data_IF_404837687452
#
_entry.id   IF_404837687452
#
_cell.length_a   1.000
_cell.length_b   1.000
_cell.length_c   1.000
_cell.angle_alpha   90.00
_cell.angle_beta   90.00
_cell.angle_gamma   90.00
#
_symmetry.space_group_name_H-M   'P 1'
#
loop_
_entity.id
_entity.type
_entity.pdbx_description
1 polymer ?
#
# COMPACT_ATOMS: atom_id res chain seq x y z
N UNK A 1 -9.33 3.74 24.06
CA UNK A 1 -10.54 3.21 22.56
C UNK A 1 -9.52 3.14 21.55
N UNK A 2 -9.65 2.16 20.86
CA UNK A 2 -9.21 2.24 19.45
C UNK A 2 -9.60 3.24 18.41
N UNK A 3 -8.03 4.01 17.79
CA UNK A 3 -8.99 4.92 17.29
C UNK A 3 -9.69 4.56 15.99
N UNK A 4 -10.51 5.38 15.93
CA UNK A 4 -11.45 5.31 14.70
C UNK A 4 -10.57 5.29 13.39
N UNK A 5 -10.62 4.29 12.67
CA UNK A 5 -10.10 4.14 11.19
C UNK A 5 -11.32 3.68 10.06
N UNK A 6 -10.88 4.79 8.87
CA UNK A 6 -11.52 5.05 7.78
C UNK A 6 -11.15 4.99 6.66
N UNK A 7 -12.14 3.78 6.29
CA UNK A 7 -11.94 3.53 5.01
C UNK A 7 -11.82 3.99 3.79
N UNK A 8 -11.08 4.03 2.47
CA UNK A 8 -10.58 4.77 1.31
C UNK A 8 -11.97 4.99 0.47
N UNK A 9 -12.41 6.48 0.34
CA UNK A 9 -13.69 6.87 -0.31
C UNK A 9 -13.86 6.55 -1.26
N UNK A 10 -12.98 6.07 -2.17
CA UNK A 10 -13.14 5.14 -3.42
C UNK A 10 -13.94 4.04 -3.38
N UNK A 11 -15.28 3.74 -3.90
CA UNK A 11 -15.94 2.67 -3.80
C UNK A 11 -15.78 1.62 -4.03
N UNK A 12 -14.90 1.20 -5.08
CA UNK A 12 -14.26 -0.23 -5.11
C UNK A 12 -13.35 -0.61 -4.40
N UNK A 13 -12.35 0.41 -3.98
CA UNK A 13 -11.29 0.24 -2.62
C UNK A 13 -12.05 -0.07 -1.49
N UNK A 14 -13.49 0.67 -0.86
CA UNK A 14 -13.97 0.42 0.08
C UNK A 14 -14.51 -0.73 0.00
N UNK A 15 -15.34 -1.20 -0.86
CA UNK A 15 -15.87 -2.60 -0.99
C UNK A 15 -14.66 -3.86 -1.05
N UNK A 16 -13.81 -3.83 -1.55
CA UNK A 16 -12.44 -4.52 -1.29
C UNK A 16 -11.93 -4.18 -0.08
N UNK A 17 -12.01 -3.37 0.70
CA UNK A 17 -11.59 -3.78 2.00
C UNK A 17 -12.52 -4.18 2.72
N UNK A 18 -13.76 -3.80 3.05
CA UNK A 18 -15.07 -4.61 3.69
C UNK A 18 -14.65 -6.14 3.26
N UNK A 19 -14.69 -6.86 2.31
CA UNK A 19 -14.35 -8.39 1.55
C UNK A 19 -13.53 -8.34 2.07
N UNK A 20 -12.38 -8.28 2.48
CA UNK A 20 -10.65 -8.36 3.32
C UNK A 20 -11.02 -8.60 4.67
N UNK A 21 -11.90 -7.48 4.98
CA UNK A 21 -11.90 -7.17 6.59
C UNK A 21 -13.01 -7.98 7.31
N UNK A 22 -14.03 -8.50 6.89
CA UNK A 22 -14.85 -9.43 6.39
C UNK A 22 -14.60 -10.66 6.96
N UNK A 23 -14.09 -11.71 6.01
CA UNK A 23 -13.32 -12.93 5.72
C UNK A 23 -12.22 -12.85 6.44
N UNK A 24 -11.63 -11.70 7.51
CA UNK A 24 -10.90 -12.11 8.63
C UNK A 24 -9.04 -11.93 7.54
N UNK A 25 -9.08 -11.42 6.06
CA UNK A 25 -7.66 -11.17 5.33
C UNK A 25 -7.44 -12.10 4.27
N UNK A 26 -8.77 -12.37 3.99
CA UNK A 26 -8.11 -13.64 2.75
C UNK A 26 -8.35 -12.73 1.40
N UNK A 27 -7.35 -12.44 0.91
CA UNK A 27 -6.86 -11.81 0.04
C UNK A 27 -7.59 -12.49 -1.52
N UNK A 28 -7.50 -11.91 -2.64
CA UNK A 28 -8.12 -12.21 -3.80
C UNK A 28 -7.27 -13.90 -4.26
N UNK A 29 -8.02 -14.23 -5.19
CA UNK A 29 -6.92 -15.64 -5.63
C UNK A 29 -5.83 -14.79 -6.38
N UNK A 30 -4.48 -15.62 -6.14
CA UNK A 30 -3.40 -15.22 -6.95
C UNK A 30 -2.63 -13.65 -6.64
N UNK A 31 -3.89 -12.59 -5.63
CA UNK A 31 -3.08 -11.98 -5.82
C UNK A 31 -2.85 -11.65 -4.60
N UNK A 32 -1.74 -11.56 -3.81
CA UNK A 32 -1.45 -10.92 -2.57
C UNK A 32 -1.98 -9.73 -2.18
N UNK A 33 -2.41 -9.38 -1.48
CA UNK A 33 -3.36 -8.03 -0.46
C UNK A 33 -3.01 -7.55 0.65
N UNK A 34 -2.75 -7.19 1.25
CA UNK A 34 -2.60 -5.72 2.21
C UNK A 34 -3.47 -4.96 2.99
N UNK A 35 -4.12 -4.67 4.14
CA UNK A 35 -4.18 -3.53 4.53
C UNK A 35 -3.39 -2.91 4.75
N UNK A 36 -3.24 -1.44 4.69
CA UNK A 36 -2.26 -0.14 5.22
C UNK A 36 -3.26 0.67 5.99
N UNK A 37 -2.81 0.86 7.11
CA UNK A 37 -3.34 2.45 7.70
C UNK A 37 -2.78 3.33 7.87
N UNK A 38 -2.53 4.52 7.50
CA UNK A 38 -1.89 5.66 7.78
C UNK A 38 -2.54 7.24 8.58
N UNK A 39 -1.83 7.69 9.22
CA UNK A 39 -2.42 8.79 9.31
C UNK A 39 -2.26 9.77 8.83
N UNK A 40 -3.68 10.43 8.59
CA UNK A 40 -3.80 11.39 7.32
C UNK A 40 -3.50 12.33 7.51
N UNK A 41 -2.73 13.42 6.76
CA UNK A 41 -1.27 14.19 6.72
C UNK A 41 -2.23 15.94 6.81
N UNK A 42 -3.28 15.66 6.99
CA UNK A 42 -4.30 16.88 6.80
C UNK A 42 -5.55 16.91 7.81
N UNK A 43 -5.74 15.76 7.67
CA UNK A 43 -6.88 15.61 8.83
C UNK A 43 -6.62 14.90 10.14
N UNK A 44 -5.55 14.23 10.64
CA UNK A 44 -5.33 13.58 11.90
C UNK A 44 -5.14 12.15 11.82
N UNK A 45 -6.85 11.77 10.99
CA UNK A 45 -7.53 10.77 10.90
C UNK A 45 -6.92 9.25 10.92
N UNK A 46 -6.98 8.11 11.59
CA UNK A 46 -6.28 7.31 10.70
C UNK A 46 -7.43 6.41 9.35
N UNK A 47 -6.68 6.40 8.21
CA UNK A 47 -7.01 6.04 6.93
C UNK A 47 -6.35 4.75 6.55
N UNK A 48 -7.33 3.77 5.96
CA UNK A 48 -7.17 2.49 5.45
C UNK A 48 -7.15 2.15 4.11
N UNK A 49 -6.35 1.34 3.18
CA UNK A 49 -6.67 1.21 1.79
C UNK A 49 -6.35 -0.28 1.95
N UNK A 50 -6.68 -0.98 0.88
CA UNK A 50 -6.25 -2.70 0.40
C UNK A 50 -5.46 -1.83 -0.51
N UNK A 51 -4.20 -2.89 -0.29
CA UNK A 51 -2.86 -2.64 -2.08
C UNK A 51 -2.63 -4.22 -2.16
N UNK A 52 -2.04 -4.86 -2.98
CA UNK A 52 -1.20 -5.41 -3.87
C UNK A 52 0.39 -5.51 -2.61
N UNK A 53 0.83 -6.31 -2.86
CA UNK A 53 1.94 -6.27 -1.94
C UNK A 53 3.01 -7.42 -2.47
N UNK A 54 4.75 -7.41 -2.40
CA UNK A 54 5.56 -8.58 -2.80
C UNK A 54 6.36 -8.07 -1.07
N UNK A 55 6.85 -9.48 -1.16
CA UNK A 55 8.17 -9.96 0.17
C UNK A 55 9.27 -9.75 -0.54
N UNK A 56 10.13 -8.67 0.01
CA UNK A 56 11.74 -8.71 -0.29
C UNK A 56 12.10 -8.87 1.28
N UNK A 57 12.38 -10.29 1.25
CA UNK A 57 12.96 -10.82 2.72
C UNK A 57 11.89 -10.51 3.67
N UNK A 58 12.40 -10.02 4.69
CA UNK A 58 11.36 -9.75 5.90
C UNK A 58 10.12 -8.66 5.58
N UNK A 59 10.76 -7.80 4.30
CA UNK A 59 9.93 -6.55 3.96
C UNK A 59 8.66 -6.81 2.99
N UNK A 60 7.61 -5.89 3.41
CA UNK A 60 6.41 -5.66 2.50
C UNK A 60 7.03 -4.94 1.20
N UNK A 61 6.49 -4.58 0.19
CA UNK A 61 7.01 -3.90 -0.75
C UNK A 61 5.21 -3.48 -1.55
N UNK A 62 4.96 -2.21 -2.12
CA UNK A 62 3.90 -1.88 -2.45
C UNK A 62 3.83 -0.56 -3.31
N UNK A 63 3.15 -0.35 -4.13
CA UNK A 63 3.65 0.43 -5.50
C UNK A 63 2.15 1.75 -5.33
N UNK A 64 3.10 2.80 -5.29
CA UNK A 64 1.88 3.90 -5.75
C UNK A 64 1.75 4.50 -6.77
N UNK A 65 0.82 3.28 -7.68
CA UNK A 65 0.31 3.64 -8.66
C UNK A 65 -0.66 4.59 -9.25
N UNK A 66 -1.91 4.35 -8.30
CA UNK A 66 -3.10 4.75 -8.20
C UNK A 66 -3.55 4.61 -10.27
N UNK A 67 -3.57 3.25 -10.11
CA UNK A 67 -4.10 3.13 -11.36
C UNK A 67 -3.67 3.96 -12.64
N UNK A 68 -2.37 4.35 -12.57
CA UNK A 68 -1.45 5.28 -13.56
C UNK A 68 -1.85 6.96 -13.47
N UNK A 69 -3.11 7.25 -12.51
CA UNK A 69 -3.20 8.64 -12.36
C UNK A 69 -2.08 9.39 -12.77
N UNK A 70 -2.09 10.61 -12.76
CA UNK A 70 -1.03 11.93 -12.37
C UNK A 70 -0.87 12.14 -10.83
N UNK A 71 -2.01 12.08 -9.72
CA UNK A 71 -1.32 12.53 -8.88
C UNK A 71 -1.24 10.95 -7.85
N UNK A 72 -0.16 11.40 -6.89
CA UNK A 72 0.08 10.36 -5.73
C UNK A 72 -0.85 10.27 -5.57
N UNK A 73 -1.65 9.22 -4.38
CA UNK A 73 -2.42 8.42 -3.88
C UNK A 73 -2.28 9.27 -1.92
N UNK A 74 -3.70 9.51 -1.79
CA UNK A 74 -3.48 9.84 -0.52
C UNK A 74 -2.35 9.18 0.47
N UNK A 75 -2.83 7.83 0.46
CA UNK A 75 -2.04 6.97 1.90
C UNK A 75 -0.29 6.93 1.38
N UNK A 76 0.27 7.62 -0.17
CA UNK A 76 1.79 7.62 0.19
C UNK A 76 1.82 8.85 0.15
N UNK A 77 1.26 10.15 0.15
CA UNK A 77 1.39 11.11 0.83
C UNK A 77 1.16 11.48 2.24
N UNK A 78 0.09 10.54 2.91
CA UNK A 78 0.44 10.34 4.26
C UNK A 78 1.45 9.64 5.01
N UNK A 79 2.09 8.76 4.34
CA UNK A 79 3.38 8.20 4.79
C UNK A 79 5.04 8.59 4.57
N UNK A 80 4.49 9.58 3.41
CA UNK A 80 5.56 10.57 3.47
C UNK A 80 6.06 11.93 4.22
N UNK A 81 5.08 11.90 5.28
CA UNK A 81 4.54 12.96 6.30
C UNK A 81 4.60 12.27 7.54
N UNK A 82 4.57 10.65 7.81
CA UNK A 82 4.30 10.22 8.71
C UNK A 82 4.73 8.39 8.19
N UNK A 83 6.12 8.14 8.90
CA UNK A 83 6.39 7.20 8.30
C UNK A 83 5.58 6.12 8.82
N UNK A 84 5.29 6.40 10.45
CA UNK A 84 4.54 5.43 10.99
C UNK A 84 3.28 5.11 9.98
N UNK A 85 2.86 3.36 10.34
CA UNK A 85 1.73 2.69 9.90
C UNK A 85 1.49 1.77 10.56
N UNK A 86 -0.14 1.02 10.08
CA UNK A 86 -0.36 -0.38 10.81
C UNK A 86 -0.73 -1.15 9.27
N UNK A 87 0.10 -2.33 9.40
CA UNK A 87 -0.10 -3.45 7.95
C UNK A 87 -1.15 -4.54 8.80
N UNK A 88 -1.86 -4.91 7.84
CA UNK A 88 -2.72 -6.61 8.10
C UNK A 88 -2.35 -6.87 7.11
N UNK A 89 -2.05 -8.68 7.25
CA UNK A 89 -1.71 -9.42 6.17
C UNK A 89 -2.26 -10.56 7.06
N UNK A 90 -3.29 -11.16 6.27
CA UNK A 90 -4.19 -12.32 6.41
C UNK A 90 -4.61 -12.09 7.65
N UNK A 91 -4.13 -12.96 8.62
CA UNK A 91 -4.89 -12.36 10.42
C UNK A 91 -3.82 -11.78 10.78
N UNK A 92 -3.13 -11.68 10.74
CA UNK A 92 -1.72 -11.05 11.39
C UNK A 92 -1.70 -9.23 10.99
N UNK A 93 -1.97 -8.75 12.27
CA UNK A 93 -1.92 -6.81 12.03
C UNK A 93 -0.83 -6.52 13.16
N UNK A 94 0.00 -5.42 12.55
CA UNK A 94 1.55 -5.14 13.20
C UNK A 94 1.71 -3.94 13.05
N UNK A 95 2.77 -3.24 13.93
CA UNK A 95 2.73 -1.52 13.75
C UNK A 95 4.27 -2.02 12.56
N UNK A 96 4.46 -0.84 11.64
CA UNK A 96 5.44 -0.91 10.84
C UNK A 96 5.90 0.52 10.59
N UNK A 97 7.42 0.96 9.67
CA UNK A 97 7.47 2.22 9.39
C UNK A 97 7.68 2.15 7.70
N UNK A 98 7.25 2.74 6.82
CA UNK A 98 7.10 2.84 5.57
C UNK A 98 8.08 3.97 5.23
N UNK A 99 8.77 3.58 4.05
CA UNK A 99 9.43 5.00 3.07
C UNK A 99 9.59 4.53 1.73
N UNK A 100 9.89 5.40 0.82
CA UNK A 100 9.64 5.76 -0.46
C UNK A 100 11.30 4.83 -0.57
N UNK A 101 11.13 3.71 -1.52
CA UNK A 101 12.78 3.30 -2.14
C UNK A 101 13.42 4.08 -2.32
N UNK A 102 14.57 4.25 -2.12
CA UNK A 102 15.72 4.39 -2.51
C UNK A 102 16.00 4.74 -4.75
N UNK A 103 16.80 4.58 -5.25
CA UNK A 103 17.11 5.19 -6.52
C UNK A 103 17.98 3.98 -6.88
N UNK A 104 18.91 3.30 -6.16
CA UNK A 104 19.37 2.03 -6.19
C UNK A 104 18.90 1.06 -6.16
N UNK A 105 17.63 0.42 -5.23
CA UNK A 105 17.02 -0.60 -4.90
C UNK A 105 15.66 -0.54 -6.04
N UNK A 106 14.85 0.74 -5.95
CA UNK A 106 14.01 0.41 -7.13
C UNK A 106 13.76 -0.41 -8.25
N UNK A 107 14.80 0.10 -9.22
CA UNK A 107 14.50 -1.07 -10.25
C UNK A 107 14.46 -2.20 -9.73
N UNK A 108 15.07 -2.93 -8.99
CA UNK A 108 14.97 -4.70 -8.62
C UNK A 108 13.82 -4.33 -8.04
N UNK A 109 12.77 -3.60 -7.08
CA UNK A 109 11.74 -3.85 -6.51
C UNK A 109 10.35 -3.61 -7.53
N UNK A 110 10.66 -2.94 -8.26
CA UNK A 110 10.06 -2.42 -9.11
C UNK A 110 9.54 -3.70 -10.40
N UNK A 111 10.19 -4.35 -10.56
CA UNK A 111 10.61 -5.53 -11.44
C UNK A 111 9.83 -6.90 -10.62
N UNK A 112 9.87 -7.11 -9.34
CA UNK A 112 9.64 -7.67 -8.05
C UNK A 112 7.50 -7.63 -8.18
N UNK A 113 7.68 -6.50 -8.33
CA UNK A 113 5.45 -5.53 -8.02
C UNK A 113 5.45 -6.08 -9.80
N UNK A 114 6.26 -5.74 -10.55
CA UNK A 114 5.63 -6.63 -11.90
C UNK A 114 5.07 -7.26 -12.26
N UNK A 115 6.28 -8.83 -11.77
CA UNK A 115 6.20 -9.75 -11.22
C UNK A 115 4.80 -10.44 -10.69
N UNK A 116 4.20 -9.73 -10.04
CA UNK A 116 3.42 -10.16 -9.09
C UNK A 116 2.31 -9.49 -9.73
N UNK A 117 2.59 -8.52 -9.94
CA UNK A 117 1.10 -7.43 -10.77
C UNK A 117 1.40 -6.45 -11.96
N UNK A 118 1.23 -7.34 -13.27
CA UNK A 118 2.37 -6.82 -14.62
C UNK A 118 1.46 -5.62 -15.16
N UNK A 119 0.17 -5.22 -14.42
CA UNK A 119 -0.63 -3.99 -15.19
C UNK A 119 0.65 -2.72 -14.76
N UNK A 120 1.04 -2.97 -14.06
CA UNK A 120 2.05 -2.10 -13.04
C UNK A 120 2.74 -0.93 -14.28
N UNK A 121 3.24 -1.75 -15.05
CA UNK A 121 3.98 -1.93 -15.97
C UNK A 121 3.05 -0.87 -16.95
N UNK A 122 2.02 -1.22 -17.41
CA UNK A 122 1.23 -0.31 -18.39
C UNK A 122 1.00 1.10 -17.24
N UNK A 123 0.50 1.17 -16.14
CA UNK A 123 0.45 2.31 -15.84
C UNK A 123 1.62 3.57 -15.88
N UNK A 124 2.81 2.83 -15.39
CA UNK A 124 3.95 3.24 -15.72
C UNK A 124 4.33 3.93 -17.41
N UNK A 125 4.00 3.29 -18.08
CA UNK A 125 3.94 3.59 -19.61
C UNK A 125 3.57 4.93 -19.96
N UNK A 126 2.45 4.91 -18.99
CA UNK A 126 1.33 6.08 -19.48
C UNK A 126 1.39 7.67 -18.64
N UNK A 127 2.23 7.41 -18.00
CA UNK A 127 2.63 8.96 -17.03
C UNK A 127 4.18 9.23 -16.94
N UNK A 128 4.20 10.18 -16.98
CA UNK A 128 5.69 11.23 -16.63
C UNK A 128 5.78 10.86 -15.29
N UNK A 129 4.82 10.77 -14.36
CA UNK A 129 5.14 10.55 -12.55
C UNK A 129 6.11 9.77 -12.61
N UNK A 130 7.26 9.58 -11.60
CA UNK A 130 8.20 8.51 -11.24
C UNK A 130 7.15 8.26 -10.09
N UNK A 131 6.19 6.43 -10.71
CA UNK A 131 5.73 5.98 -9.48
C UNK A 131 6.30 5.75 -8.41
N UNK A 132 5.86 5.94 -7.53
CA UNK A 132 6.59 5.57 -5.99
C UNK A 132 6.61 3.99 -5.78
N UNK A 133 7.94 3.19 -5.14
CA UNK A 133 7.60 2.39 -4.72
C UNK A 133 7.51 2.26 -3.32
N UNK A 134 7.24 1.74 -2.46
CA UNK A 134 7.44 1.35 -0.96
C UNK A 134 7.74 0.48 -0.01
N UNK A 135 8.34 0.91 0.74
CA UNK A 135 9.41 -0.58 1.68
C UNK A 135 8.83 -0.37 3.06
N UNK A 136 8.56 -1.40 3.48
CA UNK A 136 7.79 -1.43 4.44
C UNK A 136 8.26 -2.54 5.54
N UNK A 137 8.78 -2.10 6.78
CA UNK A 137 9.44 -2.81 7.59
C UNK A 137 8.61 -2.79 8.83
N UNK A 138 8.74 -3.74 9.56
CA UNK A 138 7.65 -4.00 10.90
C UNK A 138 8.82 -3.04 11.74
N UNK A 139 7.91 -2.92 12.65
CA UNK A 139 8.55 -2.52 13.91
C UNK A 139 8.77 -3.04 14.80
N UNK A 140 10.24 -3.33 15.20
CA UNK A 140 10.50 -4.20 17.05
C UNK A 140 9.80 -3.63 17.70
#
# INVERSE_FOLDING_TARGET
MAEEVFDSPNPWVARHIRDYVETGGVARPGVPDLLLTTRGRRSGRLRRTVLVYARDGDRYVVTASNGGADEHPAWYLNLTHDPRVVVQVGTETFAAHARTAGSEEKPRLWRLMVEVMPVYQEYRDRTDRDIPVVVIERAG
#
